data_IF_980331707359
#
_entry.id   IF_980331707359
#
_cell.length_a   1.000
_cell.length_b   1.000
_cell.length_c   1.000
_cell.angle_alpha   90.00
_cell.angle_beta   90.00
_cell.angle_gamma   90.00
#
_symmetry.space_group_name_H-M   'P 1'
#
loop_
_entity.id
_entity.type
_entity.pdbx_description
1 polymer ?
#
# COMPACT_ATOMS: atom_id res chain seq x y z
N UNK A 1 -29.64 53.93 14.53
CA UNK A 1 -28.22 53.03 13.91
C UNK A 1 -28.68 52.34 12.80
N UNK A 2 -28.12 52.76 11.74
CA UNK A 2 -28.39 51.84 10.25
C UNK A 2 -27.69 50.39 10.21
N UNK A 3 -28.73 49.31 10.03
CA UNK A 3 -28.08 48.42 9.82
C UNK A 3 -27.64 48.02 8.35
N UNK A 4 -26.21 48.30 8.39
CA UNK A 4 -25.23 47.73 7.11
C UNK A 4 -26.22 46.55 6.10
N UNK A 5 -26.57 46.81 5.46
CA UNK A 5 -27.29 45.34 4.35
C UNK A 5 -25.85 44.88 3.61
N UNK A 6 -25.77 43.67 4.30
CA UNK A 6 -24.81 43.23 3.31
C UNK A 6 -25.32 42.67 2.01
N UNK A 7 -24.53 43.08 1.06
CA UNK A 7 -24.69 42.72 -0.30
C UNK A 7 -24.37 41.65 -0.81
N UNK A 8 -25.17 40.32 -0.17
CA UNK A 8 -25.05 38.72 -0.83
C UNK A 8 -24.32 39.49 -2.08
N UNK A 9 -22.91 38.82 -2.74
CA UNK A 9 -22.41 38.51 -3.64
C UNK A 9 -22.81 36.77 -3.72
N UNK A 10 -23.16 36.52 -5.08
CA UNK A 10 -23.56 34.90 -4.73
C UNK A 10 -22.13 34.11 -5.52
N UNK A 11 -21.41 33.90 -4.78
CA UNK A 11 -20.30 33.09 -4.95
C UNK A 11 -20.20 32.83 -6.43
N UNK A 12 -20.91 31.69 -6.65
CA UNK A 12 -21.21 31.25 -8.00
C UNK A 12 -21.04 31.99 -9.57
N UNK A 13 -21.31 33.45 -8.86
CA UNK A 13 -21.92 34.11 -10.55
C UNK A 13 -20.39 35.21 -10.58
N UNK A 14 -19.28 34.84 -9.97
CA UNK A 14 -17.84 35.57 -10.22
C UNK A 14 -17.50 35.40 -11.49
N UNK A 15 -16.75 36.19 -11.99
CA UNK A 15 -16.31 35.68 -13.61
C UNK A 15 -15.18 34.36 -13.77
N UNK A 16 -15.24 34.01 -14.75
CA UNK A 16 -14.15 32.88 -14.55
C UNK A 16 -12.89 32.78 -14.23
N UNK A 17 -12.46 34.04 -14.35
CA UNK A 17 -11.05 34.69 -14.63
C UNK A 17 -10.77 34.86 -12.90
N UNK A 18 -11.07 35.03 -12.12
CA UNK A 18 -11.71 35.08 -10.56
C UNK A 18 -11.49 33.62 -9.77
N UNK A 19 -12.49 32.62 -10.34
CA UNK A 19 -12.71 31.52 -9.95
C UNK A 19 -11.22 30.42 -10.57
N UNK A 20 -10.48 31.08 -11.76
CA UNK A 20 -9.41 30.11 -12.21
C UNK A 20 -7.99 30.58 -11.19
N UNK A 21 -7.94 32.03 -10.81
CA UNK A 21 -7.04 31.94 -9.96
C UNK A 21 -7.29 31.65 -8.68
N UNK A 22 -8.54 31.10 -8.22
CA UNK A 22 -8.49 30.60 -7.54
C UNK A 22 -8.34 29.11 -7.16
N UNK A 23 -8.88 28.54 -8.33
CA UNK A 23 -8.77 27.19 -7.91
C UNK A 23 -7.23 26.75 -8.23
N UNK A 24 -6.35 27.93 -9.22
CA UNK A 24 -4.85 27.85 -9.38
C UNK A 24 -4.16 28.27 -8.22
N UNK A 25 -4.82 28.43 -6.52
CA UNK A 25 -3.96 28.61 -5.51
C UNK A 25 -4.89 27.71 -4.53
N UNK A 26 -5.72 26.75 -4.75
CA UNK A 26 -6.26 26.01 -3.75
C UNK A 26 -4.94 24.69 -4.02
N UNK A 27 -5.18 23.64 -2.87
CA UNK A 27 -5.26 22.33 -2.69
C UNK A 27 -5.99 21.10 -3.44
N UNK A 28 -5.13 19.88 -4.20
CA UNK A 28 -5.87 19.37 -4.78
C UNK A 28 -7.14 18.71 -4.21
N UNK A 29 -6.97 18.15 -2.56
CA UNK A 29 -8.27 18.30 -1.99
C UNK A 29 -9.43 19.49 -2.43
N UNK A 30 -8.98 20.27 -1.99
CA UNK A 30 -10.13 21.03 -2.07
C UNK A 30 -11.16 21.84 -3.41
N UNK A 31 -9.82 21.09 -4.69
CA UNK A 31 -10.05 21.14 -5.70
C UNK A 31 -11.16 20.11 -5.80
N UNK A 32 -11.05 19.02 -5.25
CA UNK A 32 -11.50 17.68 -5.34
C UNK A 32 -13.04 17.71 -4.61
N UNK A 33 -12.93 18.77 -4.01
CA UNK A 33 -14.63 18.89 -2.89
C UNK A 33 -15.46 20.12 -3.65
N UNK A 34 -14.56 21.40 -4.25
CA UNK A 34 -14.94 22.09 -5.15
C UNK A 34 -15.69 21.74 -6.17
N UNK A 35 -15.36 20.64 -7.42
CA UNK A 35 -15.69 19.95 -7.91
C UNK A 35 -16.92 19.54 -7.94
N UNK A 36 -17.49 18.84 -6.85
CA UNK A 36 -18.66 17.96 -5.84
C UNK A 36 -19.48 19.36 -5.62
N UNK A 37 -19.33 20.34 -5.93
CA UNK A 37 -20.65 21.54 -5.55
C UNK A 37 -21.45 21.68 -7.11
N UNK A 38 -21.00 21.42 -8.20
CA UNK A 38 -21.80 21.58 -8.98
C UNK A 38 -21.06 21.07 -10.58
N UNK A 39 -22.10 20.54 -11.41
CA UNK A 39 -21.15 20.13 -12.83
C UNK A 39 -20.30 21.42 -13.66
N UNK A 40 -20.87 22.22 -13.43
CA UNK A 40 -19.84 23.59 -14.16
C UNK A 40 -18.27 23.23 -12.67
N UNK A 41 -18.40 23.25 -12.05
CA UNK A 41 -17.33 23.46 -11.22
C UNK A 41 -16.40 22.12 -11.33
N UNK A 42 -17.26 21.01 -11.59
CA UNK A 42 -16.71 19.85 -11.89
C UNK A 42 -15.74 19.93 -13.20
N UNK A 43 -16.63 20.60 -14.61
CA UNK A 43 -15.67 21.25 -15.48
C UNK A 43 -14.59 21.75 -15.46
N UNK A 44 -14.90 22.78 -14.57
CA UNK A 44 -13.69 23.96 -14.72
C UNK A 44 -12.59 23.39 -13.53
N UNK A 45 -12.85 22.68 -12.95
CA UNK A 45 -11.79 21.87 -11.81
C UNK A 45 -11.03 20.69 -12.91
N UNK A 46 -11.49 19.75 -13.84
CA UNK A 46 -10.93 18.73 -14.82
C UNK A 46 -10.30 19.49 -15.55
N UNK A 47 -11.09 20.75 -16.27
CA UNK A 47 -9.85 21.57 -17.26
C UNK A 47 -8.60 22.00 -16.62
N UNK A 48 -8.45 22.32 -15.14
CA UNK A 48 -7.60 22.94 -14.88
C UNK A 48 -6.43 21.80 -14.06
N UNK A 49 -7.01 20.53 -13.42
CA UNK A 49 -6.27 19.63 -12.63
C UNK A 49 -5.34 18.48 -13.89
N UNK A 50 -5.84 18.55 -15.57
CA UNK A 50 -5.10 17.82 -16.44
C UNK A 50 -3.41 18.70 -16.49
N UNK A 51 -3.58 19.83 -16.33
CA UNK A 51 -2.24 20.38 -16.10
C UNK A 51 -1.32 20.12 -14.81
N UNK A 52 -1.53 19.42 -13.83
CA UNK A 52 -1.11 19.04 -12.79
C UNK A 52 -0.03 17.66 -12.96
N UNK A 53 0.72 17.51 -11.54
CA UNK A 53 1.36 16.10 -11.80
C UNK A 53 0.52 14.83 -11.67
N UNK A 54 1.42 13.72 -11.41
CA UNK A 54 0.64 12.84 -10.81
C UNK A 54 1.02 12.73 -9.63
N UNK A 55 -0.63 12.36 -8.78
CA UNK A 55 -0.72 12.25 -7.56
C UNK A 55 -0.54 11.14 -7.02
N UNK A 56 -0.23 11.01 -5.88
CA UNK A 56 -0.07 9.59 -5.22
C UNK A 56 -1.54 10.08 -4.32
N UNK A 57 -2.57 8.68 -3.74
CA UNK A 57 -3.81 9.04 -3.23
C UNK A 57 -3.28 7.89 -1.83
N UNK A 58 -3.35 8.56 -0.67
CA UNK A 58 -3.44 8.23 0.22
C UNK A 58 -4.54 7.56 0.65
N UNK A 59 -5.01 6.69 1.43
CA UNK A 59 -6.31 6.41 2.09
C UNK A 59 -6.51 5.61 3.26
N UNK A 60 -6.80 5.36 4.23
CA UNK A 60 -6.84 5.32 5.88
C UNK A 60 -7.85 4.90 5.92
N UNK A 61 -8.55 3.36 6.12
CA UNK A 61 -9.40 3.01 6.71
C UNK A 61 -8.98 2.66 7.98
N UNK A 62 -9.83 3.04 9.11
CA UNK A 62 -9.35 2.90 10.80
C UNK A 62 -10.28 2.32 11.28
N UNK A 63 -10.30 1.79 12.06
CA UNK A 63 -11.20 1.32 13.54
C UNK A 63 -11.91 2.34 13.86
N UNK A 64 -11.37 3.50 13.88
CA UNK A 64 -11.68 4.85 14.58
C UNK A 64 -13.07 4.86 13.68
N UNK A 65 -13.66 6.04 14.17
CA UNK A 65 -14.78 6.74 13.58
C UNK A 65 -14.73 7.80 12.30
N UNK A 66 -13.12 7.53 11.80
CA UNK A 66 -12.59 8.57 10.47
C UNK A 66 -11.87 7.98 9.48
N UNK A 67 -12.24 8.75 8.36
CA UNK A 67 -11.64 8.02 6.96
C UNK A 67 -10.51 9.10 6.58
N UNK A 68 -9.29 8.52 6.18
CA UNK A 68 -8.23 9.51 6.21
C UNK A 68 -7.83 9.53 4.52
N UNK A 69 -7.90 10.67 3.86
CA UNK A 69 -7.48 10.82 2.67
C UNK A 69 -6.64 12.08 2.51
N UNK A 70 -5.37 11.86 1.72
CA UNK A 70 -4.18 12.39 1.38
C UNK A 70 -3.77 12.07 -0.33
N UNK A 71 -3.27 13.65 -0.31
CA UNK A 71 -3.06 13.59 -1.75
C UNK A 71 -1.12 14.20 -1.75
N UNK A 72 -0.70 13.51 -2.18
CA UNK A 72 1.09 13.39 -2.26
C UNK A 72 1.36 13.86 -3.77
N UNK A 73 2.07 14.84 -4.24
CA UNK A 73 3.19 14.60 -5.55
C UNK A 73 4.51 14.75 -5.04
N UNK A 74 5.41 13.86 -5.68
CA UNK A 74 6.86 13.78 -5.14
C UNK A 74 7.61 15.14 -4.90
N UNK A 75 8.09 15.63 -3.75
CA UNK A 75 8.74 16.30 -3.63
C UNK A 75 7.91 17.73 -2.99
N UNK A 76 6.54 17.80 -3.16
CA UNK A 76 5.40 18.74 -2.57
C UNK A 76 5.11 18.03 -1.05
N UNK A 77 4.65 19.72 -0.34
CA UNK A 77 3.71 19.29 0.80
C UNK A 77 2.44 18.13 0.36
N UNK A 78 2.07 17.55 1.57
CA UNK A 78 0.66 16.59 1.51
C UNK A 78 -0.01 17.61 1.98
N UNK A 79 -1.42 17.28 1.38
CA UNK A 79 -2.87 17.62 1.41
C UNK A 79 -3.50 16.58 2.25
N UNK A 80 -4.37 16.91 3.20
CA UNK A 80 -5.14 15.86 3.65
C UNK A 80 -6.37 16.26 4.34
N UNK A 81 -7.37 15.56 4.49
CA UNK A 81 -9.03 15.52 4.98
C UNK A 81 -8.86 13.86 5.80
N UNK A 82 -9.79 14.40 7.08
CA UNK A 82 -10.50 13.64 7.20
C UNK A 82 -11.93 13.14 7.83
N UNK A 83 -12.52 12.49 6.95
CA UNK A 83 -13.71 12.43 7.44
C UNK A 83 -14.41 11.19 7.82
N UNK A 84 -15.28 11.65 8.61
CA UNK A 84 -16.48 11.03 9.76
C UNK A 84 -16.69 9.58 8.98
N UNK A 85 -16.84 8.64 9.49
CA UNK A 85 -17.82 7.19 9.12
C UNK A 85 -18.70 6.60 9.68
N UNK A 86 -19.02 7.58 10.81
CA UNK A 86 -19.84 6.57 12.06
C UNK A 86 -21.24 6.42 11.30
N UNK A 87 -21.74 6.94 9.90
CA UNK A 87 -23.09 6.33 9.60
C UNK A 87 -22.87 5.96 8.01
N UNK A 88 -23.35 5.04 7.32
CA UNK A 88 -23.27 4.34 6.02
C UNK A 88 -23.61 5.41 5.01
N UNK A 89 -24.13 7.01 5.56
CA UNK A 89 -24.17 7.64 4.75
C UNK A 89 -22.99 8.58 4.69
N UNK A 90 -22.23 8.89 5.94
CA UNK A 90 -21.26 9.26 6.17
C UNK A 90 -19.51 8.46 5.33
N UNK A 91 -19.93 7.06 5.59
CA UNK A 91 -19.03 5.95 4.54
C UNK A 91 -19.25 6.40 3.23
N UNK A 92 -20.15 6.20 2.65
CA UNK A 92 -20.64 6.82 1.11
C UNK A 92 -20.30 8.19 0.84
N UNK A 93 -20.26 8.65 1.62
CA UNK A 93 -19.38 10.26 1.34
C UNK A 93 -18.10 10.25 1.79
N UNK A 94 -17.19 9.32 2.05
CA UNK A 94 -16.09 9.35 2.06
C UNK A 94 -15.87 8.38 0.54
N UNK A 95 -16.41 7.31 0.52
CA UNK A 95 -16.11 6.61 -1.18
C UNK A 95 -16.60 7.32 -1.97
N UNK A 96 -17.26 8.25 -1.92
CA UNK A 96 -17.59 9.81 -3.26
C UNK A 96 -16.21 10.19 -3.59
N UNK A 97 -15.91 10.77 -2.23
CA UNK A 97 -14.89 11.86 -2.36
C UNK A 97 -13.54 11.41 -2.64
N UNK A 98 -13.25 9.77 -2.63
CA UNK A 98 -12.23 8.84 -3.52
C UNK A 98 -12.32 8.58 -4.59
N UNK A 99 -13.49 8.44 -5.27
CA UNK A 99 -14.42 8.63 -7.13
C UNK A 99 -14.10 9.75 -7.03
N UNK A 100 -14.48 10.76 -6.65
CA UNK A 100 -14.20 12.22 -7.35
C UNK A 100 -12.97 12.39 -7.84
N UNK A 101 -11.98 12.28 -6.73
CA UNK A 101 -10.43 12.16 -6.51
C UNK A 101 -9.77 11.64 -8.05
N UNK A 102 -10.13 10.35 -8.32
CA UNK A 102 -10.44 9.26 -9.22
C UNK A 102 -10.51 10.19 -10.43
N UNK A 103 -11.49 11.21 -10.61
CA UNK A 103 -12.38 11.22 -11.63
C UNK A 103 -11.57 12.17 -12.29
N UNK A 104 -11.04 13.25 -11.18
CA UNK A 104 -10.47 14.42 -11.75
C UNK A 104 -8.89 14.26 -11.90
N UNK A 105 -8.12 13.74 -11.33
CA UNK A 105 -7.28 12.94 -11.32
C UNK A 105 -6.89 12.32 -12.03
N UNK A 106 -6.76 12.05 -13.18
CA UNK A 106 -6.52 10.90 -14.13
C UNK A 106 -5.39 10.09 -13.73
N UNK A 107 -4.65 10.54 -13.67
CA UNK A 107 -2.76 9.48 -13.48
C UNK A 107 -2.81 9.84 -12.00
N UNK A 108 -3.31 8.62 -11.03
CA UNK A 108 -3.21 8.82 -9.67
C UNK A 108 -3.55 7.16 -9.60
N UNK A 109 -1.78 7.14 -8.75
CA UNK A 109 -1.65 5.62 -7.83
C UNK A 109 -2.46 5.63 -6.82
N UNK A 110 -2.98 4.69 -6.18
CA UNK A 110 -4.20 4.51 -4.89
C UNK A 110 -3.13 3.76 -4.29
N UNK A 111 -3.21 3.58 -2.77
CA UNK A 111 -2.33 2.98 -1.76
C UNK A 111 -3.48 3.04 -0.60
N UNK A 112 -3.87 2.16 -0.20
CA UNK A 112 -4.94 1.84 0.68
C UNK A 112 -4.66 1.51 2.02
N UNK A 113 -4.81 2.12 3.25
CA UNK A 113 -4.36 0.95 4.15
C UNK A 113 -5.78 0.63 5.28
N UNK A 114 -5.75 -0.35 5.61
CA UNK A 114 -7.35 -1.05 6.18
C UNK A 114 -6.82 -1.32 7.84
N UNK A 115 -7.32 -0.69 8.86
CA UNK A 115 -7.05 -1.62 9.90
C UNK A 115 -7.60 -2.33 10.35
N UNK A 116 -7.24 -3.18 11.23
CA UNK A 116 -8.29 -4.81 11.83
C UNK A 116 -9.11 -4.26 12.85
N UNK A 117 -9.79 -4.68 13.33
CA UNK A 117 -11.10 -4.87 14.36
C UNK A 117 -11.37 -3.38 14.07
N UNK A 118 -12.29 -2.85 12.22
CA UNK A 118 -13.20 -2.48 12.10
C UNK A 118 -14.13 -2.93 12.19
N UNK A 119 -15.40 -2.27 12.71
CA UNK A 119 -16.74 -2.57 12.94
C UNK A 119 -16.99 -3.41 11.38
N UNK A 120 -18.08 -4.61 11.40
CA UNK A 120 -18.19 -5.62 10.50
C UNK A 120 -19.13 -5.03 9.36
N UNK A 121 -20.14 -3.89 9.82
CA UNK A 121 -20.54 -3.85 8.59
C UNK A 121 -20.05 -2.59 7.59
N UNK A 122 -19.17 -1.46 8.45
CA UNK A 122 -18.20 -0.81 7.93
C UNK A 122 -17.22 -0.91 7.25
N UNK A 123 -16.18 -2.79 7.62
CA UNK A 123 -15.74 -3.29 6.93
C UNK A 123 -16.25 -3.88 5.29
N UNK A 124 -17.30 -4.57 5.69
CA UNK A 124 -18.30 -4.94 4.53
C UNK A 124 -18.06 -4.01 3.07
N UNK A 125 -18.65 -2.96 3.67
CA UNK A 125 -19.35 -1.68 2.87
C UNK A 125 -17.81 -1.35 2.28
N UNK A 126 -16.70 -1.09 2.87
CA UNK A 126 -15.64 -0.40 2.08
C UNK A 126 -14.84 -1.53 1.66
N UNK A 127 -14.97 -2.50 1.90
CA UNK A 127 -14.32 -3.98 1.04
C UNK A 127 -14.99 -4.35 -0.43
N UNK A 128 -16.47 -4.42 -0.32
CA UNK A 128 -17.24 -4.31 -1.54
C UNK A 128 -17.20 -3.73 -2.46
N UNK A 129 -16.90 -2.05 -2.13
CA UNK A 129 -16.44 -0.61 -2.57
C UNK A 129 -15.09 -1.10 -3.39
N UNK A 130 -13.92 -1.27 -2.55
CA UNK A 130 -12.69 -1.84 -3.25
C UNK A 130 -12.54 -2.67 -3.86
N UNK A 131 -13.33 -4.00 -3.94
CA UNK A 131 -13.31 -4.62 -4.68
C UNK A 131 -13.76 -4.33 -6.18
N UNK A 132 -14.45 -4.06 -6.68
CA UNK A 132 -15.66 -3.01 -7.47
C UNK A 132 -14.33 -2.20 -8.07
N UNK A 133 -13.27 -1.66 -7.16
CA UNK A 133 -12.63 -1.02 -8.00
C UNK A 133 -11.04 -1.16 -8.22
N UNK A 134 -11.23 -2.73 -7.84
CA UNK A 134 -9.64 -3.45 -7.16
C UNK A 134 -8.57 -2.78 -8.07
N UNK A 135 -8.77 -2.60 -9.73
CA UNK A 135 -7.56 -2.01 -10.65
C UNK A 135 -7.37 -0.42 -10.62
N UNK A 136 -7.81 0.37 -9.41
CA UNK A 136 -6.90 1.27 -8.94
C UNK A 136 -6.53 1.56 -7.77
N UNK A 137 -6.12 0.58 -7.35
CA UNK A 137 -5.18 0.25 -6.49
C UNK A 137 -3.76 -0.53 -6.41
N UNK A 138 -2.88 0.21 -6.64
CA UNK A 138 -1.75 -0.09 -6.63
C UNK A 138 -0.59 -0.51 -5.61
N UNK A 139 -1.39 -0.44 -4.56
CA UNK A 139 -1.00 -0.97 -3.12
C UNK A 139 -2.15 -1.08 -1.68
N UNK A 140 -2.35 -2.09 -1.36
CA UNK A 140 -2.59 -2.43 -0.16
C UNK A 140 -2.08 -2.86 1.04
N UNK A 141 -2.30 -2.54 2.51
CA UNK A 141 -1.93 -2.66 3.36
C UNK A 141 -3.01 -3.13 4.66
N UNK A 142 -3.19 -4.27 5.03
CA UNK A 142 -3.73 -4.73 5.93
C UNK A 142 -2.62 -4.39 7.56
N UNK A 143 -3.29 -3.61 8.60
CA UNK A 143 -2.56 -3.16 9.47
C UNK A 143 -3.61 -3.09 11.17
N UNK A 144 -2.52 -4.17 11.67
CA UNK A 144 -3.26 -4.13 13.19
C UNK A 144 -3.10 -4.94 13.76
N UNK A 145 -3.07 -4.99 15.30
CA UNK A 145 -2.71 -5.74 16.56
C UNK A 145 -3.44 -7.14 16.55
N UNK A 146 -4.58 -7.02 15.93
CA UNK A 146 -5.45 -8.42 15.71
C UNK A 146 -5.72 -8.63 14.44
N UNK A 147 -6.19 -9.89 13.65
CA UNK A 147 -6.97 -10.08 12.82
C UNK A 147 -7.48 -11.92 13.00
N UNK A 148 -8.55 -11.96 12.39
CA UNK A 148 -8.80 -13.79 11.77
C UNK A 148 -8.38 -13.94 10.74
N UNK A 149 -8.22 -14.87 10.48
CA UNK A 149 -7.86 -15.56 9.23
C UNK A 149 -8.74 -15.00 8.17
N UNK A 150 -9.45 -15.41 8.53
CA UNK A 150 -11.12 -14.71 7.29
C UNK A 150 -11.04 -13.35 7.10
N UNK A 151 -10.68 -12.47 7.72
CA UNK A 151 -10.65 -11.03 7.26
C UNK A 151 -9.32 -11.35 6.25
N UNK A 152 -7.75 -11.64 7.10
CA UNK A 152 -7.07 -11.49 6.26
C UNK A 152 -7.34 -11.82 4.68
N UNK A 153 -7.72 -13.80 4.45
CA UNK A 153 -8.24 -13.94 2.88
C UNK A 153 -9.06 -13.05 2.55
N UNK A 154 -10.04 -12.76 3.03
CA UNK A 154 -11.27 -11.79 2.18
C UNK A 154 -10.55 -10.28 1.85
N UNK A 155 -9.11 -9.38 2.72
CA UNK A 155 -8.37 -8.53 2.09
C UNK A 155 -7.61 -8.99 1.13
N UNK A 156 -7.12 -10.03 1.15
CA UNK A 156 -6.12 -10.72 0.21
C UNK A 156 -6.97 -10.96 -1.36
N UNK A 157 -8.12 -11.89 -1.38
CA UNK A 157 -9.04 -11.93 -2.64
C UNK A 157 -9.66 -10.44 -2.82
N UNK A 158 -10.03 -9.44 -2.49
CA UNK A 158 -9.83 -8.23 -2.74
C UNK A 158 -9.60 -7.33 -3.98
N UNK A 159 -7.63 -8.06 -2.88
CA UNK A 159 -6.58 -6.71 -3.68
C UNK A 159 -5.84 -7.96 -4.63
N UNK A 160 -5.74 -9.03 -4.76
CA UNK A 160 -5.21 -9.60 -5.63
C UNK A 160 -4.81 -9.19 -7.35
N UNK A 161 -5.30 -7.57 -7.39
CA UNK A 161 -4.63 -7.31 -8.30
C UNK A 161 -3.88 -6.26 -8.04
N UNK A 162 -3.47 -5.99 -6.84
CA UNK A 162 -2.45 -5.03 -6.30
C UNK A 162 -0.85 -5.36 -6.77
N UNK A 163 -0.38 -4.10 -7.32
CA UNK A 163 1.05 -4.55 -7.35
C UNK A 163 1.87 -4.74 -6.34
N UNK A 164 1.15 -4.01 -5.07
CA UNK A 164 2.42 -3.75 -3.50
C UNK A 164 1.07 -4.98 -2.90
N UNK A 165 0.88 -5.51 -1.79
CA UNK A 165 0.42 -6.05 -0.63
C UNK A 165 1.15 -5.87 0.27
N UNK A 166 0.66 -5.38 1.60
CA UNK A 166 1.43 -5.94 2.90
C UNK A 166 0.29 -6.13 3.93
N UNK A 167 0.88 -7.25 4.42
CA UNK A 167 -0.19 -7.88 5.98
C UNK A 167 0.33 -8.03 6.91
N UNK A 168 0.78 -6.47 7.48
CA UNK A 168 1.01 -5.68 8.63
C UNK A 168 -0.23 -6.57 9.93
N UNK A 169 -0.53 -7.54 10.24
CA UNK A 169 -1.54 -7.68 11.23
C UNK A 169 -1.03 -9.37 11.39
N UNK A 170 -1.22 -9.96 12.38
CA UNK A 170 -0.73 -10.95 13.19
C UNK A 170 -2.03 -11.86 12.24
N UNK A 171 -1.55 -13.33 11.74
CA UNK A 171 -2.12 -14.30 11.74
C UNK A 171 -2.63 -15.51 12.54
N UNK A 172 -3.21 -16.46 12.70
CA UNK A 172 -3.39 -17.71 13.21
C UNK A 172 -2.31 -18.74 13.29
N UNK A 173 -1.78 -19.83 14.02
CA UNK A 173 -0.74 -20.53 13.42
C UNK A 173 -1.13 -21.62 12.90
N UNK A 174 -2.02 -21.55 12.50
CA UNK A 174 -3.15 -22.79 11.73
C UNK A 174 -3.47 -22.01 10.34
N UNK A 175 -3.01 -20.49 10.11
CA UNK A 175 -2.97 -19.61 8.99
C UNK A 175 -2.46 -20.71 7.90
N UNK A 176 -2.58 -20.51 6.44
CA UNK A 176 -2.12 -21.19 5.30
C UNK A 176 -2.70 -20.60 4.16
N UNK A 177 -2.02 -20.33 3.38
CA UNK A 177 -2.41 -19.09 2.14
C UNK A 177 -2.05 -19.80 1.60
N UNK A 178 -2.17 -19.71 0.18
CA UNK A 178 -1.83 -20.27 -1.30
C UNK A 178 -1.71 -18.75 -2.17
N UNK A 179 -1.02 -18.41 -3.00
CA UNK A 179 -1.07 -17.34 -3.32
C UNK A 179 -1.80 -17.78 -5.14
N UNK A 180 -2.89 -17.87 -5.25
CA UNK A 180 -3.11 -18.40 -7.11
C UNK A 180 -3.01 -17.25 -8.04
N UNK A 181 -2.30 -16.12 -7.53
CA UNK A 181 -1.62 -14.49 -8.47
C UNK A 181 -0.74 -14.44 -8.21
N UNK A 182 -0.37 -13.78 -9.54
CA UNK A 182 1.27 -12.90 -9.30
C UNK A 182 1.22 -11.36 -8.51
N UNK A 183 1.94 -11.04 -7.84
CA UNK A 183 2.50 -10.06 -6.76
C UNK A 183 3.82 -9.43 -7.23
N UNK A 184 3.67 -8.35 -7.45
CA UNK A 184 5.30 -7.58 -7.78
C UNK A 184 5.87 -7.61 -6.19
N UNK A 185 4.97 -7.03 -5.53
CA UNK A 185 5.50 -6.94 -4.10
C UNK A 185 4.97 -7.72 -3.08
N UNK A 186 5.45 -8.57 -1.99
CA UNK A 186 4.44 -8.71 -0.63
C UNK A 186 5.04 -8.94 0.62
N UNK A 187 4.48 -8.13 1.55
CA UNK A 187 5.30 -7.51 2.59
C UNK A 187 4.63 -8.33 3.88
N UNK A 188 5.15 -9.10 4.45
CA UNK A 188 4.98 -9.41 5.85
C UNK A 188 5.40 -9.03 7.04
N UNK A 189 4.51 -8.75 8.08
CA UNK A 189 5.14 -8.48 9.50
C UNK A 189 4.19 -9.39 9.95
N UNK A 190 4.80 -10.66 10.76
CA UNK A 190 3.61 -11.68 10.63
C UNK A 190 4.69 -12.71 11.31
N UNK A 191 4.66 -13.50 12.89
CA UNK A 191 5.41 -14.60 13.66
C UNK A 191 4.22 -15.52 12.76
N UNK A 192 3.13 -15.97 12.56
CA UNK A 192 2.56 -17.12 12.19
C UNK A 192 3.20 -17.56 11.01
N UNK A 193 3.63 -16.40 10.29
CA UNK A 193 4.04 -16.71 8.58
C UNK A 193 4.73 -17.94 8.39
N UNK A 194 4.68 -19.20 7.87
CA UNK A 194 5.35 -20.21 7.48
C UNK A 194 6.15 -20.45 6.19
N UNK A 195 7.70 -21.18 6.30
CA UNK A 195 8.36 -21.11 5.82
C UNK A 195 7.86 -21.69 4.75
N UNK A 196 6.96 -22.46 4.73
CA UNK A 196 6.56 -23.64 3.91
C UNK A 196 5.33 -22.81 2.64
N UNK A 197 4.93 -21.81 2.73
CA UNK A 197 4.40 -20.86 2.01
C UNK A 197 5.07 -20.42 1.24
N UNK A 198 6.05 -19.92 1.23
CA UNK A 198 6.98 -19.91 0.01
C UNK A 198 7.08 -20.50 -0.86
N UNK A 199 7.11 -21.75 -1.17
CA UNK A 199 6.89 -23.03 -1.89
C UNK A 199 5.83 -22.53 -2.80
N UNK A 200 5.24 -22.20 -2.53
CA UNK A 200 3.88 -21.74 -3.65
C UNK A 200 3.72 -20.32 -3.67
N UNK A 201 4.52 -19.52 -3.21
CA UNK A 201 4.52 -17.95 -4.13
C UNK A 201 4.75 -17.73 -5.40
N UNK A 202 3.89 -16.67 -5.53
CA UNK A 202 3.73 -16.43 -7.08
C UNK A 202 3.85 -14.82 -6.67
N UNK A 203 5.13 -14.76 -6.61
CA UNK A 203 5.60 -13.19 -6.36
C UNK A 203 6.90 -12.87 -6.82
N UNK A 204 7.61 -11.65 -7.22
CA UNK A 204 8.16 -11.14 -7.27
C UNK A 204 9.65 -10.83 -6.39
N UNK A 205 9.24 -10.37 -5.62
CA UNK A 205 9.76 -9.77 -3.94
C UNK A 205 8.93 -10.21 -2.53
N UNK A 206 9.67 -10.66 -1.71
CA UNK A 206 9.35 -10.89 -0.76
C UNK A 206 9.73 -10.33 0.62
N UNK A 207 9.24 -9.64 1.68
CA UNK A 207 9.64 -9.18 2.38
C UNK A 207 8.97 -9.47 4.34
N UNK A 208 9.72 -9.96 4.73
CA UNK A 208 8.98 -10.49 6.11
C UNK A 208 9.80 -10.04 7.23
N UNK A 209 9.57 -9.53 8.26
CA UNK A 209 9.43 -9.18 9.15
C UNK A 209 9.00 -9.70 10.54
N UNK A 210 9.28 -10.19 11.70
CA UNK A 210 9.06 -10.95 13.08
C UNK A 210 8.78 -12.38 12.75
N UNK A 211 9.05 -12.77 11.43
CA UNK A 211 9.26 -14.36 11.49
C UNK A 211 9.11 -15.46 12.17
N UNK A 212 9.29 -16.00 12.38
CA UNK A 212 9.41 -17.28 13.57
C UNK A 212 10.93 -18.20 13.00
N UNK A 213 11.17 -17.89 11.34
CA UNK A 213 12.43 -18.34 10.59
C UNK A 213 13.63 -18.29 11.71
N UNK A 214 14.28 -20.05 11.44
CA UNK A 214 15.23 -20.29 12.21
C UNK A 214 16.36 -20.32 10.78
N UNK A 215 17.88 -20.01 11.34
CA UNK A 215 18.97 -19.79 10.10
C UNK A 215 18.94 -21.18 9.82
N UNK A 216 17.96 -22.55 10.66
CA UNK A 216 18.46 -24.30 10.00
C UNK A 216 17.38 -24.40 9.04
N UNK A 217 15.79 -23.85 9.18
CA UNK A 217 15.14 -23.80 8.13
C UNK A 217 15.12 -23.08 7.42
N UNK A 218 15.59 -21.61 7.10
CA UNK A 218 15.93 -20.60 6.17
C UNK A 218 17.20 -21.15 5.05
N UNK A 219 18.08 -22.04 5.87
CA UNK A 219 19.14 -22.98 5.24
C UNK A 219 18.30 -24.02 4.62
N UNK A 220 17.74 -25.02 5.01
CA UNK A 220 17.15 -25.72 4.29
C UNK A 220 16.36 -25.56 3.46
N UNK A 221 15.54 -24.47 3.41
CA UNK A 221 15.03 -24.00 2.30
C UNK A 221 15.93 -23.78 0.95
N UNK A 222 17.22 -23.12 1.63
CA UNK A 222 18.13 -22.00 0.31
C UNK A 222 18.54 -23.72 -0.39
N UNK A 223 18.85 -24.42 0.19
CA UNK A 223 19.60 -25.62 -0.28
C UNK A 223 18.60 -26.52 -0.96
N UNK A 224 17.31 -26.79 -0.62
CA UNK A 224 16.04 -27.35 -1.40
C UNK A 224 15.94 -26.71 -2.46
N UNK A 225 15.69 -25.27 -2.70
CA UNK A 225 15.57 -24.51 -3.99
C UNK A 225 17.08 -24.50 -4.52
N UNK A 226 17.95 -24.50 -4.48
CA UNK A 226 18.90 -24.59 -4.93
C UNK A 226 18.94 -25.94 -5.98
N UNK A 227 19.50 -26.75 -4.92
CA UNK A 227 19.42 -28.57 -6.01
C UNK A 227 18.67 -29.10 -6.14
N UNK A 228 16.66 -28.50 -5.53
CA UNK A 228 15.85 -29.33 -6.07
C UNK A 228 15.25 -28.82 -7.34
N UNK A 229 13.65 -29.12 -7.29
CA UNK A 229 13.57 -28.90 -9.20
C UNK A 229 11.81 -28.18 -8.89
N UNK A 230 12.02 -27.36 -8.07
CA UNK A 230 11.12 -26.15 -7.35
C UNK A 230 11.06 -25.34 -8.27
N UNK A 231 9.57 -25.22 -8.96
CA UNK A 231 8.85 -23.58 -9.58
C UNK A 231 9.07 -22.57 -8.69
N UNK A 232 9.88 -22.15 -7.71
CA UNK A 232 9.83 -20.88 -7.06
C UNK A 232 10.06 -19.69 -8.06
N UNK A 233 9.02 -18.97 -8.11
CA UNK A 233 8.42 -17.46 -9.08
C UNK A 233 9.11 -16.18 -8.19
N UNK A 234 9.39 -16.52 -6.87
CA UNK A 234 10.23 -15.44 -6.29
C UNK A 234 11.80 -15.28 -6.55
N UNK A 235 12.55 -14.36 -7.05
CA UNK A 235 12.97 -13.34 -7.25
C UNK A 235 14.23 -13.05 -6.10
N UNK A 236 13.51 -12.42 -5.35
CA UNK A 236 14.01 -11.72 -4.16
C UNK A 236 13.22 -12.14 -2.46
N UNK A 237 14.16 -12.59 -1.59
CA UNK A 237 13.38 -12.81 -0.01
C UNK A 237 14.10 -11.54 0.73
N UNK A 238 13.37 -10.31 1.58
CA UNK A 238 14.48 -9.83 2.39
C UNK A 238 13.49 -10.17 3.71
N UNK A 239 14.49 -10.49 4.80
CA UNK A 239 14.20 -10.95 6.15
C UNK A 239 14.86 -10.09 7.51
N UNK A 240 13.90 -9.46 8.05
CA UNK A 240 14.30 -8.49 9.35
C UNK A 240 15.72 -9.20 10.13
N UNK A 241 16.44 -8.50 9.99
CA UNK A 241 17.91 -8.88 10.93
C UNK A 241 17.44 -9.87 12.01
N UNK A 242 17.60 -10.66 12.29
CA UNK A 242 17.57 -10.98 13.44
C UNK A 242 18.88 -12.06 14.40
N UNK A 243 18.17 -12.68 15.45
CA UNK A 243 19.67 -13.25 15.98
C UNK A 243 20.46 -13.84 15.10
N UNK A 244 20.43 -14.75 13.54
CA UNK A 244 21.10 -15.11 13.22
C UNK A 244 21.83 -14.39 12.24
N UNK A 245 23.35 -14.83 12.09
CA UNK A 245 24.33 -14.10 10.76
C UNK A 245 23.93 -15.11 9.59
N UNK A 246 23.19 -14.06 8.52
CA UNK A 246 22.92 -14.85 6.73
C UNK A 246 24.54 -15.34 6.64
N UNK A 247 25.57 -14.86 7.08
CA UNK A 247 26.68 -15.11 6.43
C UNK A 247 27.02 -16.29 7.02
N UNK A 248 27.00 -16.77 8.47
CA UNK A 248 27.28 -17.91 9.40
C UNK A 248 26.06 -19.10 8.75
N UNK A 249 24.64 -18.94 8.29
CA UNK A 249 23.93 -19.74 8.08
C UNK A 249 24.42 -20.30 6.50
N UNK A 250 24.75 -19.15 5.59
CA UNK A 250 25.20 -19.81 4.51
C UNK A 250 26.80 -20.13 4.15
N UNK A 251 27.12 -20.26 4.68
CA UNK A 251 28.31 -21.09 5.50
C UNK A 251 28.43 -22.76 4.63
N UNK A 252 29.06 -22.40 3.50
CA UNK A 252 29.05 -23.94 2.59
C UNK A 252 27.82 -23.59 1.59
N UNK A 253 27.57 -22.71 1.51
CA UNK A 253 26.51 -22.58 -0.08
C UNK A 253 27.27 -21.59 -0.63
N UNK A 254 27.36 -22.28 -2.36
CA UNK A 254 27.88 -21.42 -3.10
C UNK A 254 27.30 -19.95 -3.55
N UNK A 255 27.92 -18.75 -3.39
CA UNK A 255 27.20 -17.55 -3.37
C UNK A 255 27.23 -16.77 -4.38
N UNK A 256 26.85 -16.51 -5.74
CA UNK A 256 26.92 -15.72 -6.59
C UNK A 256 27.39 -14.33 -6.90
N UNK A 257 26.48 -13.67 -6.08
CA UNK A 257 27.46 -12.36 -5.86
C UNK A 257 26.94 -11.69 -4.30
N UNK A 258 27.97 -11.04 -3.34
CA UNK A 258 27.54 -10.21 -2.14
C UNK A 258 27.60 -9.18 -1.62
N UNK A 259 28.26 -8.23 -3.00
CA UNK A 259 27.95 -6.80 -3.10
C UNK A 259 27.84 -6.34 -4.09
N UNK A 260 27.93 -6.56 -5.02
CA UNK A 260 27.35 -6.55 -6.96
C UNK A 260 25.82 -5.91 -7.32
N UNK A 261 25.06 -6.18 -5.67
CA UNK A 261 24.11 -5.81 -6.08
C UNK A 261 23.33 -5.11 -5.12
N UNK A 262 23.61 -4.32 -4.45
CA UNK A 262 23.19 -3.10 -3.06
C UNK A 262 23.28 -1.69 -4.15
N UNK A 263 22.19 -1.65 -4.33
CA UNK A 263 22.26 0.40 -4.82
C UNK A 263 23.16 1.24 -3.99
N UNK A 264 23.24 2.24 -4.24
CA UNK A 264 24.12 3.40 -3.29
C UNK A 264 23.34 3.52 -2.68
N UNK A 265 21.72 3.27 -2.11
CA UNK A 265 20.65 3.41 -0.88
C UNK A 265 20.99 2.53 0.13
N UNK A 266 21.47 1.41 -0.30
CA UNK A 266 21.47 -0.17 0.73
C UNK A 266 22.27 -0.36 1.53
N UNK A 267 23.66 0.61 1.68
CA UNK A 267 24.29 0.64 2.46
C UNK A 267 24.90 -0.33 3.77
N UNK A 268 23.69 -0.61 4.44
CA UNK A 268 23.71 -1.18 5.71
C UNK A 268 22.61 -2.01 5.54
N UNK A 269 22.23 -3.01 4.27
CA UNK A 269 21.72 -4.46 3.80
C UNK A 269 22.55 -5.26 3.51
N UNK A 270 22.80 -6.40 4.36
CA UNK A 270 23.43 -7.74 3.72
C UNK A 270 23.02 -8.29 2.51
N UNK A 271 23.36 -8.10 1.37
CA UNK A 271 22.90 -9.14 0.30
C UNK A 271 23.55 -10.24 -0.24
N UNK A 272 22.79 -11.06 -0.59
CA UNK A 272 23.59 -12.34 -1.16
C UNK A 272 22.85 -12.80 -2.26
N UNK A 273 23.24 -12.92 -3.47
CA UNK A 273 23.15 -13.71 -4.40
C UNK A 273 23.29 -15.11 -4.83
N UNK A 274 22.30 -15.83 -4.64
CA UNK A 274 22.23 -17.39 -5.29
C UNK A 274 21.19 -17.91 -6.34
N UNK A 275 22.35 -18.30 -6.99
CA UNK A 275 21.67 -19.04 -8.30
C UNK A 275 21.62 -20.54 -8.18
N UNK A 276 20.34 -21.33 -8.57
CA UNK A 276 19.49 -22.45 -8.85
C UNK A 276 20.74 -23.05 -10.15
N UNK A 277 20.14 -24.53 -10.59
CA UNK A 277 20.74 -24.90 -11.14
C UNK A 277 20.14 -24.34 -12.87
N UNK A 278 19.07 -23.77 -12.99
CA UNK A 278 18.42 -23.25 -14.22
C UNK A 278 18.79 -21.99 -14.33
N UNK A 279 20.25 -21.43 -13.58
CA UNK A 279 20.61 -20.05 -13.38
C UNK A 279 19.52 -19.32 -12.98
N UNK A 280 18.26 -19.34 -12.24
CA UNK A 280 17.52 -18.44 -11.60
C UNK A 280 17.84 -17.66 -10.55
N UNK A 281 18.64 -16.39 -9.84
CA UNK A 281 18.76 -15.75 -8.96
C UNK A 281 17.61 -15.66 -7.90
N UNK A 282 17.91 -15.83 -6.89
CA UNK A 282 17.39 -15.62 -5.67
C UNK A 282 18.51 -14.69 -4.69
N UNK A 283 17.66 -13.48 -4.48
CA UNK A 283 18.46 -12.73 -3.76
C UNK A 283 17.67 -12.57 -2.17
N UNK A 284 18.68 -12.60 -1.35
CA UNK A 284 18.50 -13.01 -0.34
C UNK A 284 18.89 -11.58 0.97
N UNK A 285 18.55 -10.57 1.40
CA UNK A 285 19.12 -9.67 2.20
C UNK A 285 18.74 -9.98 3.29
N UNK A 286 19.45 -9.16 4.85
CA UNK A 286 19.74 -8.67 5.95
C UNK A 286 18.82 -7.23 6.25
N UNK A 287 17.79 -6.73 6.39
CA UNK A 287 17.64 -5.45 6.69
C UNK A 287 17.07 -5.38 7.96
N UNK A 288 18.09 -3.80 8.29
CA UNK A 288 18.05 -3.31 9.59
C UNK A 288 16.59 -1.83 9.51
N UNK A 289 16.06 -2.07 8.99
CA UNK A 289 15.52 -0.76 9.09
C UNK A 289 14.15 -1.74 8.30
N UNK A 290 13.05 -2.39 8.63
CA UNK A 290 11.71 -3.01 8.37
C UNK A 290 11.12 -1.83 7.59
N UNK A 291 11.04 -0.45 7.64
CA UNK A 291 10.52 0.28 7.19
C UNK A 291 10.78 1.83 6.22
N UNK A 292 12.26 1.21 6.41
CA UNK A 292 12.91 2.38 5.36
C UNK A 292 12.36 2.52 4.01
N UNK A 293 11.93 1.43 3.38
CA UNK A 293 11.41 1.64 2.08
C UNK A 293 9.64 0.98 2.45
N UNK A 294 9.19 1.08 3.31
CA UNK A 294 7.63 1.49 3.62
C UNK A 294 7.69 2.80 2.61
N UNK A 295 6.64 2.67 1.94
CA UNK A 295 5.73 4.18 1.50
C UNK A 295 5.75 4.66 3.16
N UNK A 296 6.99 5.55 3.41
CA UNK A 296 6.78 6.38 4.54
C UNK A 296 5.33 6.70 4.50
N UNK A 297 4.21 6.76 4.43
CA UNK A 297 3.05 7.49 4.75
C UNK A 297 3.98 8.13 6.27
N UNK A 298 4.62 9.50 6.11
CA UNK A 298 4.63 10.41 7.58
C UNK A 298 3.55 10.70 8.12
N UNK A 299 2.56 9.79 8.64
CA UNK A 299 1.33 10.18 9.27
C UNK A 299 1.61 11.53 10.22
#
# INVERSE_FOLDING_TARGET
MDSQKSSNIPLFRAPYLIWKELMENMGPIDLALLSMCSQKMEQAVSALAKRHYPYEIGVRFGKGQKCEISLSTYGSGESKIELNTTTLGEIHHCLKVIEQIWKIFRRTTTSAIFETGMDEFKRRVILDWASRNSRRFSHAALEGDTSTDDEVLHFLDVFKRCCILQLLAPTSPQFNWNLPFHLESLEIVDPGFKIENLWTMNCNSVYIFKSSFTAAKLKHFILKWKFGNEKLNVSTIRIEKSDFSMQRMLQGVPIAAHHELAGDDDEDDNIYGITNKENKMLVISESIDPFGHLINFNF
#
